data_IF_108007577078
#
_entry.id   IF_108007577078
#
_cell.length_a   1.000
_cell.length_b   1.000
_cell.length_c   1.000
_cell.angle_alpha   90.00
_cell.angle_beta   90.00
_cell.angle_gamma   90.00
#
_symmetry.space_group_name_H-M   'P 1'
#
loop_
_entity.id
_entity.type
_entity.pdbx_description
1 polymer ?
#
# COMPACT_ATOMS: atom_id res chain seq x y z
N UNK A 1 -30.33 6.27 -3.39
CA UNK A 1 -29.59 5.64 -4.71
C UNK A 1 -27.81 5.59 -4.01
N UNK A 2 -27.32 4.19 -4.16
CA UNK A 2 -26.30 4.11 -4.47
C UNK A 2 -25.08 4.91 -5.11
N UNK A 3 -24.05 5.54 -4.50
CA UNK A 3 -23.36 6.51 -5.69
C UNK A 3 -22.60 5.55 -6.64
N UNK A 4 -22.65 4.00 -6.46
CA UNK A 4 -22.26 2.50 -7.00
C UNK A 4 -23.24 2.46 -8.36
N UNK A 5 -24.30 2.65 -8.65
CA UNK A 5 -25.21 2.19 -9.47
C UNK A 5 -25.08 3.15 -10.95
N UNK A 6 -24.48 4.22 -10.84
CA UNK A 6 -24.32 4.84 -12.16
C UNK A 6 -23.05 5.84 -12.25
N UNK A 7 -21.95 5.39 -13.30
CA UNK A 7 -20.78 6.35 -13.64
C UNK A 7 -21.34 7.72 -13.94
N UNK A 8 -22.72 7.81 -14.61
CA UNK A 8 -23.21 9.46 -14.63
C UNK A 8 -23.82 9.76 -13.38
N UNK A 9 -23.98 9.22 -12.66
CA UNK A 9 -24.29 9.90 -11.18
C UNK A 9 -22.51 10.56 -10.31
N UNK A 10 -21.77 9.27 -10.45
CA UNK A 10 -20.32 9.69 -9.83
C UNK A 10 -19.54 10.69 -10.93
N UNK A 11 -19.52 10.73 -12.18
CA UNK A 11 -18.74 11.88 -12.95
C UNK A 11 -19.96 13.22 -12.63
N UNK A 12 -20.80 13.07 -12.09
CA UNK A 12 -21.80 14.87 -12.41
C UNK A 12 -21.36 14.81 -10.43
N UNK A 13 -21.52 14.08 -9.54
CA UNK A 13 -20.43 14.26 -8.19
C UNK A 13 -19.17 15.12 -8.42
N UNK A 14 -18.35 14.24 -9.02
CA UNK A 14 -16.82 14.19 -9.25
C UNK A 14 -16.82 16.02 -10.02
N UNK A 15 -17.83 16.15 -10.89
CA UNK A 15 -17.26 17.37 -11.35
C UNK A 15 -18.09 18.70 -11.01
N UNK A 16 -19.03 18.26 -9.95
CA UNK A 16 -19.02 19.41 -9.04
C UNK A 16 -18.26 19.62 -7.74
N UNK A 17 -17.83 18.52 -6.86
CA UNK A 17 -16.50 18.51 -5.97
C UNK A 17 -15.40 19.20 -6.52
N UNK A 18 -15.09 18.63 -7.92
CA UNK A 18 -13.76 19.15 -8.20
C UNK A 18 -13.68 20.72 -8.22
N UNK A 19 -15.09 21.21 -9.02
CA UNK A 19 -15.02 23.23 -9.37
C UNK A 19 -14.71 23.55 -7.36
N UNK A 20 -15.84 23.02 -6.49
CA UNK A 20 -15.31 23.43 -5.40
C UNK A 20 -14.10 23.11 -4.86
N UNK A 21 -13.47 21.96 -4.75
CA UNK A 21 -11.79 21.92 -4.35
C UNK A 21 -11.43 23.17 -5.16
N UNK A 22 -11.14 23.03 -6.52
CA UNK A 22 -10.50 24.22 -6.59
C UNK A 22 -10.00 25.28 -6.63
N UNK A 23 -11.95 26.33 -6.60
CA UNK A 23 -12.04 27.13 -5.92
C UNK A 23 -11.54 27.38 -4.42
N UNK A 24 -11.79 26.33 -3.23
CA UNK A 24 -10.79 26.67 -2.55
C UNK A 24 -9.66 26.55 -2.36
N UNK A 25 -8.36 25.48 -3.68
CA UNK A 25 -7.31 25.66 -3.31
C UNK A 25 -6.73 26.67 -4.59
N UNK A 26 -7.08 27.62 -4.57
CA UNK A 26 -7.26 28.85 -5.17
C UNK A 26 -6.84 30.05 -4.76
N UNK A 27 -7.68 29.88 -3.74
CA UNK A 27 -7.64 31.18 -2.16
C UNK A 27 -7.04 30.75 -1.39
N UNK A 28 -6.91 29.27 -0.48
CA UNK A 28 -5.86 29.25 0.42
C UNK A 28 -4.97 27.37 0.58
N UNK A 29 -4.75 27.42 -0.80
CA UNK A 29 -3.30 25.84 -0.25
C UNK A 29 -2.40 27.11 -1.22
N UNK A 30 -1.07 26.81 -0.84
CA UNK A 30 -0.27 27.50 -0.72
C UNK A 30 0.77 26.82 -2.37
N UNK A 31 0.78 26.09 -2.47
CA UNK A 31 1.40 25.45 -3.21
C UNK A 31 0.90 25.47 -4.67
N UNK A 32 -0.41 25.36 -4.89
CA UNK A 32 -1.45 25.52 -5.87
C UNK A 32 -1.65 26.49 -6.54
N UNK A 33 -1.88 27.46 -5.54
CA UNK A 33 -1.82 28.70 -5.93
C UNK A 33 -0.22 29.46 -6.59
N UNK A 34 0.47 29.12 -6.10
CA UNK A 34 1.54 29.64 -6.78
C UNK A 34 2.28 29.35 -8.14
N UNK A 35 1.80 27.54 -8.01
CA UNK A 35 1.75 27.02 -9.56
C UNK A 35 1.09 27.30 -10.43
N UNK A 36 -0.60 27.77 -10.05
CA UNK A 36 -1.15 28.12 -10.95
C UNK A 36 -1.12 29.67 -11.38
N UNK A 37 -0.89 30.08 -10.60
CA UNK A 37 -0.50 32.09 -10.94
C UNK A 37 0.97 31.90 -11.83
N UNK A 38 1.39 31.25 -11.28
CA UNK A 38 3.31 31.01 -12.52
C UNK A 38 3.13 31.26 -13.75
N UNK A 39 1.54 29.55 -13.78
CA UNK A 39 1.20 29.44 -15.25
C UNK A 39 0.56 29.82 -15.92
N UNK A 40 -0.33 30.97 -15.40
CA UNK A 40 -1.19 31.23 -15.97
C UNK A 40 -2.65 30.84 -16.36
N UNK A 41 -2.83 30.00 -15.29
CA UNK A 41 -3.89 29.20 -15.51
C UNK A 41 -4.96 29.80 -14.44
N UNK A 42 -6.22 29.44 -15.37
CA UNK A 42 -7.30 30.28 -14.60
C UNK A 42 -8.38 29.03 -14.07
N UNK A 43 -8.18 28.38 -12.84
CA UNK A 43 -8.54 26.87 -12.76
C UNK A 43 -10.42 27.56 -12.74
N UNK A 44 -11.18 28.45 -12.75
CA UNK A 44 -12.17 28.96 -13.27
C UNK A 44 -12.89 28.54 -14.19
N UNK A 45 -11.80 27.72 -15.17
CA UNK A 45 -12.42 27.44 -16.67
C UNK A 45 -12.28 25.85 -16.53
N UNK A 46 -11.57 25.25 -15.13
CA UNK A 46 -11.91 23.62 -15.14
C UNK A 46 -13.46 22.84 -14.98
N UNK A 47 -14.22 22.73 -15.24
CA UNK A 47 -15.59 22.43 -15.27
C UNK A 47 -16.08 20.95 -14.82
N UNK A 48 -15.05 20.26 -15.07
CA UNK A 48 -15.51 18.82 -15.00
C UNK A 48 -13.72 18.07 -14.88
N UNK A 49 -13.83 16.91 -14.75
CA UNK A 49 -12.39 15.62 -14.71
C UNK A 49 -12.08 15.55 -15.76
N UNK A 50 -12.51 15.85 -17.09
CA UNK A 50 -11.93 15.93 -18.00
C UNK A 50 -10.76 16.68 -18.52
N UNK A 51 -11.18 17.91 -18.11
CA UNK A 51 -10.55 19.20 -17.81
C UNK A 51 -9.58 19.60 -16.97
N UNK A 52 -9.15 18.36 -16.38
CA UNK A 52 -7.86 17.99 -15.92
C UNK A 52 -6.69 17.79 -15.95
N UNK A 53 -7.08 17.43 -17.23
CA UNK A 53 -5.64 17.22 -17.95
C UNK A 53 -4.78 18.50 -18.57
N UNK A 54 -5.58 19.82 -17.96
CA UNK A 54 -4.94 20.99 -18.61
C UNK A 54 -4.05 21.86 -17.60
N UNK A 55 -4.66 21.00 -16.19
CA UNK A 55 -3.27 20.76 -15.00
C UNK A 55 -2.19 20.67 -14.91
N UNK A 56 -1.01 20.90 -14.57
CA UNK A 56 0.10 20.16 -14.64
C UNK A 56 0.38 18.99 -13.53
N UNK A 57 1.01 18.08 -13.60
CA UNK A 57 0.99 16.82 -12.72
C UNK A 57 1.81 17.03 -11.65
N UNK A 58 1.68 16.67 -10.55
CA UNK A 58 2.20 17.46 -8.85
C UNK A 58 3.17 16.21 -8.76
N UNK A 59 4.64 16.15 -8.56
CA UNK A 59 5.92 15.44 -8.31
C UNK A 59 5.46 15.13 -7.05
N UNK A 60 5.30 13.51 -6.76
CA UNK A 60 5.80 13.56 -5.06
C UNK A 60 6.96 14.23 -5.05
N UNK A 61 7.54 14.25 -5.19
CA UNK A 61 9.16 14.84 -4.24
C UNK A 61 8.80 16.54 -3.93
N UNK A 62 7.73 17.52 -4.62
CA UNK A 62 6.87 18.15 -4.39
C UNK A 62 6.72 18.11 -2.83
N UNK A 63 5.52 17.00 -1.99
CA UNK A 63 5.07 16.96 -1.09
C UNK A 63 6.31 16.74 -0.12
N UNK A 64 6.95 15.93 -0.35
CA UNK A 64 8.00 15.31 0.20
C UNK A 64 9.00 16.68 0.69
N UNK A 65 9.29 18.02 -0.23
CA UNK A 65 10.32 18.45 0.27
C UNK A 65 9.37 19.85 1.11
N UNK A 66 7.86 19.65 0.88
CA UNK A 66 7.56 21.02 1.76
C UNK A 66 6.11 20.59 1.90
N UNK A 67 5.75 19.69 3.02
CA UNK A 67 4.22 19.10 2.97
C UNK A 67 3.45 20.29 3.61
N UNK A 68 3.89 20.99 4.20
CA UNK A 68 3.10 21.97 4.87
C UNK A 68 2.62 23.34 3.52
N UNK A 69 3.17 23.06 2.63
CA UNK A 69 2.71 23.95 1.22
C UNK A 69 1.04 23.21 0.96
N UNK A 70 1.19 21.94 1.50
CA UNK A 70 0.16 20.91 0.83
C UNK A 70 -1.22 21.24 1.30
N UNK A 71 -1.36 22.04 2.21
CA UNK A 71 -2.08 22.31 3.38
C UNK A 71 -3.16 23.12 3.16
N UNK A 72 -4.44 23.52 3.17
CA UNK A 72 -5.43 24.05 3.26
C UNK A 72 -5.09 25.45 4.11
N UNK A 73 -5.28 26.57 3.75
CA UNK A 73 -4.86 27.76 4.73
C UNK A 73 -5.64 28.83 4.74
N UNK A 74 -7.10 28.69 4.35
CA UNK A 74 -8.14 29.43 4.69
C UNK A 74 -8.84 29.46 5.55
N UNK A 75 -8.79 31.10 6.64
CA UNK A 75 -10.02 31.15 7.62
C UNK A 75 -11.49 30.92 7.76
N UNK A 76 -12.16 31.31 6.15
CA UNK A 76 -13.29 31.18 6.28
C UNK A 76 -13.76 29.80 6.48
N UNK A 77 -13.12 29.12 6.49
CA UNK A 77 -13.55 27.22 6.09
C UNK A 77 -14.36 27.10 7.76
N UNK A 78 -15.61 26.24 8.10
CA UNK A 78 -15.83 25.74 8.92
C UNK A 78 -14.96 25.19 9.73
N UNK A 79 -15.10 25.63 11.06
CA UNK A 79 -14.00 25.03 12.13
C UNK A 79 -13.44 24.00 12.08
N UNK A 80 -14.34 22.85 12.04
CA UNK A 80 -13.62 21.14 11.14
C UNK A 80 -12.90 20.95 10.34
N UNK A 81 -13.57 22.08 9.07
CA UNK A 81 -12.48 21.84 8.05
C UNK A 81 -11.37 22.48 7.83
N UNK A 82 -10.24 23.00 8.69
CA UNK A 82 -9.03 23.65 9.35
C UNK A 82 -8.49 23.26 11.22
N UNK A 83 -9.45 22.39 11.34
CA UNK A 83 -8.37 22.12 12.65
C UNK A 83 -7.87 20.73 12.25
N UNK A 84 -7.07 20.56 12.75
CA UNK A 84 -6.06 19.13 12.61
C UNK A 84 -6.54 18.27 13.55
N UNK A 85 -7.04 17.32 13.21
CA UNK A 85 -7.59 15.86 13.98
C UNK A 85 -6.52 15.10 14.03
N UNK A 86 -5.48 15.01 12.94
CA UNK A 86 -4.32 13.90 13.19
C UNK A 86 -3.11 14.57 11.75
N UNK A 87 -2.16 14.03 12.12
CA UNK A 87 -0.95 13.57 11.33
C UNK A 87 -0.21 12.16 11.18
N UNK A 88 -0.70 11.65 10.28
CA UNK A 88 -0.02 10.44 9.99
C UNK A 88 1.25 10.46 8.71
N UNK A 89 2.25 9.92 9.16
CA UNK A 89 3.15 9.43 8.29
C UNK A 89 3.07 8.92 7.13
N UNK A 90 4.02 9.05 5.98
CA UNK A 90 4.11 7.82 5.05
C UNK A 90 5.26 6.99 5.21
N UNK A 91 5.05 5.72 5.07
CA UNK A 91 6.24 4.93 4.96
C UNK A 91 7.46 5.45 4.24
N UNK A 92 8.15 6.18 4.18
CA UNK A 92 9.54 6.56 3.17
C UNK A 92 10.65 5.15 3.26
N UNK A 93 10.75 5.22 2.42
CA UNK A 93 12.04 3.71 2.70
C UNK A 93 12.87 4.29 2.20
N UNK A 94 13.52 5.08 2.22
CA UNK A 94 14.96 6.42 1.21
C UNK A 94 14.60 7.51 2.19
N UNK A 95 13.83 7.95 2.34
CA UNK A 95 13.88 9.31 3.06
C UNK A 95 13.04 9.26 4.59
N UNK A 96 13.18 10.83 5.16
CA UNK A 96 12.09 11.13 6.46
C UNK A 96 10.54 10.62 5.96
N UNK A 97 10.45 10.37 7.18
CA UNK A 97 8.41 9.79 7.09
C UNK A 97 8.13 11.37 6.75
N UNK A 98 7.33 11.45 5.73
CA UNK A 98 6.56 12.56 5.40
C UNK A 98 5.40 12.78 5.86
N UNK A 99 5.16 13.91 6.67
CA UNK A 99 3.47 14.13 7.29
C UNK A 99 2.48 14.39 6.61
N UNK A 100 1.45 13.84 6.48
CA UNK A 100 -0.10 14.14 6.04
C UNK A 100 -1.24 14.42 6.98
N UNK A 101 -1.61 15.41 6.83
CA UNK A 101 -2.40 15.99 7.86
C UNK A 101 -3.63 16.21 7.51
N UNK A 102 -4.37 15.39 8.40
CA UNK A 102 -6.02 15.35 8.49
C UNK A 102 -6.58 15.93 9.23
N UNK A 103 -7.67 16.91 8.47
CA UNK A 103 -8.58 17.72 9.66
C UNK A 103 -9.73 17.06 10.14
N UNK A 104 -10.73 17.19 10.91
CA UNK A 104 -11.78 16.57 11.68
C UNK A 104 -12.91 15.78 10.44
N UNK A 105 -13.01 16.89 9.14
CA UNK A 105 -13.67 16.53 8.09
C UNK A 105 -13.50 15.71 7.30
N UNK A 106 -11.66 15.75 7.02
CA UNK A 106 -11.00 14.85 6.54
C UNK A 106 -11.37 13.28 6.72
N UNK A 107 -11.30 13.07 8.84
CA UNK A 107 -11.64 12.18 9.19
C UNK A 107 -12.78 11.60 8.96
N UNK A 108 -13.91 12.09 9.05
CA UNK A 108 -14.89 11.51 9.01
C UNK A 108 -15.34 10.79 7.51
N UNK A 109 -14.58 12.01 6.35
CA UNK A 109 -15.04 11.15 4.91
C UNK A 109 -13.68 9.93 5.16
N UNK A 110 -12.78 9.66 5.91
CA UNK A 110 -12.40 8.63 5.99
C UNK A 110 -12.74 7.39 6.56
N UNK A 111 -13.67 8.01 8.17
CA UNK A 111 -14.46 7.02 8.33
C UNK A 111 -15.53 6.26 7.63
N UNK A 112 -16.43 7.41 6.52
CA UNK A 112 -16.99 7.14 5.22
C UNK A 112 -16.69 6.17 4.31
N UNK A 113 -15.57 6.01 3.62
CA UNK A 113 -14.44 5.03 3.04
C UNK A 113 -14.52 3.68 3.78
N UNK A 114 -14.21 3.87 4.84
CA UNK A 114 -13.87 3.08 5.82
C UNK A 114 -14.77 1.53 6.12
N UNK A 115 -15.89 2.70 6.01
CA UNK A 115 -17.73 1.45 6.00
C UNK A 115 -17.93 0.78 4.80
N UNK A 116 -17.17 1.28 3.54
CA UNK A 116 -17.68 1.08 2.45
C UNK A 116 -16.75 -0.05 2.03
N UNK A 117 -14.88 0.53 2.60
CA UNK A 117 -13.98 -0.65 2.56
C UNK A 117 -14.69 -1.93 3.02
N UNK A 118 -14.91 -2.03 3.85
CA UNK A 118 -15.67 -3.12 4.87
C UNK A 118 -16.96 -3.95 4.18
N UNK A 119 -17.84 -3.28 3.76
CA UNK A 119 -19.31 -3.78 2.90
C UNK A 119 -18.49 -4.26 1.66
N UNK A 120 -17.58 -3.77 0.84
CA UNK A 120 -17.19 -4.47 -0.27
C UNK A 120 -15.98 -5.34 0.35
N UNK A 121 -15.09 -5.70 1.19
CA UNK A 121 -14.69 -6.79 1.58
C UNK A 121 -15.71 -7.98 2.17
N UNK A 122 -16.46 -7.66 2.69
CA UNK A 122 -17.31 -8.38 3.27
C UNK A 122 -17.01 -8.36 5.02
N UNK A 123 -17.14 -7.12 5.69
CA UNK A 123 -16.33 -7.47 6.94
C UNK A 123 -17.65 -7.07 7.64
N UNK A 124 -17.78 -7.74 9.14
CA UNK A 124 -19.23 -7.51 9.72
C UNK A 124 -19.22 -6.86 10.47
N UNK A 125 -20.06 -6.45 11.62
CA UNK A 125 -19.87 -6.26 12.79
C UNK A 125 -20.03 -7.32 14.01
N UNK A 126 -20.12 -8.98 13.80
CA UNK A 126 -19.94 -10.25 14.40
C UNK A 126 -18.54 -9.90 14.25
N UNK A 127 -17.62 -9.35 13.52
CA UNK A 127 -16.09 -10.09 13.39
C UNK A 127 -15.26 -9.58 14.41
N UNK A 128 -14.45 -10.14 15.05
CA UNK A 128 -12.99 -10.18 16.13
C UNK A 128 -11.85 -9.88 15.33
N UNK A 129 -11.54 -8.38 14.82
CA UNK A 129 -10.40 -8.49 14.10
C UNK A 129 -9.08 -8.58 14.68
N UNK A 130 -7.80 -9.02 14.69
CA UNK A 130 -6.74 -9.16 15.13
C UNK A 130 -5.73 -8.09 14.02
N UNK A 131 -5.48 -7.29 14.99
CA UNK A 131 -4.67 -5.99 14.39
C UNK A 131 -3.25 -6.37 14.68
N UNK A 132 -2.40 -7.37 13.53
CA UNK A 132 -1.04 -7.53 13.72
C UNK A 132 0.15 -6.22 12.94
N UNK A 133 -0.26 -5.13 12.85
CA UNK A 133 0.87 -4.48 12.27
C UNK A 133 1.48 -3.65 13.46
N UNK A 134 3.36 -3.43 13.51
CA UNK A 134 3.80 -3.27 14.50
C UNK A 134 3.02 -2.05 14.89
N UNK A 135 3.43 -1.42 15.80
CA UNK A 135 3.60 -0.02 16.31
C UNK A 135 4.42 0.53 16.19
N UNK A 136 4.89 1.24 15.69
CA UNK A 136 6.14 2.15 15.20
C UNK A 136 6.06 3.99 15.70
N UNK A 137 7.13 4.42 15.89
CA UNK A 137 7.65 5.87 16.41
C UNK A 137 6.42 7.01 15.69
N UNK A 138 6.79 6.84 14.62
CA UNK A 138 5.97 7.80 13.46
C UNK A 138 4.67 7.24 13.42
N UNK A 139 3.50 7.83 13.74
CA UNK A 139 2.07 6.95 13.61
C UNK A 139 1.84 6.99 12.07
N UNK A 140 2.09 5.31 11.43
CA UNK A 140 1.79 5.08 10.21
C UNK A 140 0.13 4.62 10.02
N UNK A 141 -0.08 4.74 9.01
CA UNK A 141 -1.36 4.66 8.42
C UNK A 141 -2.26 2.89 8.71
N UNK A 142 -0.72 2.25 8.59
CA UNK A 142 -1.56 0.71 8.76
C UNK A 142 -2.39 0.78 10.03
N UNK A 143 -1.72 0.87 11.29
CA UNK A 143 -1.67 0.32 12.24
C UNK A 143 -2.79 1.13 12.73
N UNK A 144 -3.02 2.47 12.73
CA UNK A 144 -4.06 3.48 12.99
C UNK A 144 -5.41 3.11 12.72
N UNK A 145 -5.14 2.48 11.13
CA UNK A 145 -6.26 2.78 10.19
C UNK A 145 -7.01 1.48 10.22
N UNK A 146 -6.45 0.75 10.90
CA UNK A 146 -7.32 -0.68 11.25
C UNK A 146 -8.13 -0.54 12.02
N UNK A 147 -7.72 0.14 13.20
CA UNK A 147 -8.74 0.43 14.57
C UNK A 147 -9.82 1.40 13.70
N UNK A 148 -9.65 2.33 12.56
CA UNK A 148 -10.51 3.22 12.66
C UNK A 148 -11.51 2.27 11.41
N UNK A 149 -11.34 1.29 10.44
CA UNK A 149 -11.70 0.51 9.96
C UNK A 149 -12.78 -0.33 10.34
N UNK A 150 -12.17 -1.17 11.76
CA UNK A 150 -13.22 -1.79 12.45
C UNK A 150 -14.37 -1.31 13.22
N UNK A 151 -13.60 -0.05 13.44
CA UNK A 151 -14.97 1.15 14.58
C UNK A 151 -16.12 1.35 12.97
N UNK A 152 -15.98 1.57 11.57
CA UNK A 152 -16.32 1.87 10.54
C UNK A 152 -17.65 0.77 10.75
N UNK A 153 -17.08 -0.24 10.89
CA UNK A 153 -17.42 -1.80 10.23
C UNK A 153 -18.41 -2.33 11.49
N UNK A 154 -18.21 -1.32 12.48
CA UNK A 154 -19.08 -2.24 13.92
C UNK A 154 -18.07 -3.77 14.73
N UNK A 155 -16.86 -3.80 14.16
CA UNK A 155 -16.42 -5.24 14.30
C UNK A 155 -15.24 -5.00 15.52
N UNK A 156 -15.27 -5.74 16.49
CA UNK A 156 -14.39 -5.90 17.75
C UNK A 156 -12.63 -5.98 16.87
N UNK A 157 -12.18 -5.08 17.55
CA UNK A 157 -10.56 -4.55 17.38
C UNK A 157 -9.70 -5.23 18.71
N UNK A 158 -8.91 -5.76 18.76
CA UNK A 158 -7.65 -6.28 19.33
C UNK A 158 -6.30 -6.01 18.92
N UNK A 159 -5.39 -5.31 19.86
CA UNK A 159 -3.78 -4.80 18.89
C UNK A 159 -2.54 -6.03 19.52
N UNK A 160 -2.65 -6.75 18.79
CA UNK A 160 -1.54 -8.10 19.22
C UNK A 160 -0.02 -7.12 18.95
N UNK A 161 0.34 -6.27 18.50
CA UNK A 161 1.38 -4.79 18.85
C UNK A 161 2.28 -6.43 18.60
N UNK A 162 2.82 -6.83 17.64
CA UNK A 162 4.17 -7.69 17.10
C UNK A 162 5.41 -6.78 17.04
N UNK A 163 6.34 -7.14 17.48
CA UNK A 163 7.50 -7.23 17.83
C UNK A 163 8.37 -7.59 18.57
N UNK A 164 9.80 -7.40 19.13
CA UNK A 164 11.01 -8.23 20.22
C UNK A 164 10.88 -6.86 20.92
N UNK A 165 11.07 -7.93 22.57
CA UNK A 165 10.59 -6.73 23.78
C UNK A 165 12.58 -6.29 23.60
N UNK A 166 13.12 -6.33 22.99
CA UNK A 166 14.70 -5.39 23.11
C UNK A 166 14.21 -4.38 22.40
N UNK A 167 13.58 -4.31 22.19
CA UNK A 167 12.87 -2.49 21.38
C UNK A 167 12.86 -1.44 22.01
N UNK A 168 12.98 -1.58 23.16
CA UNK A 168 12.74 -0.29 24.08
C UNK A 168 11.35 0.15 24.27
N UNK A 169 10.61 -0.87 24.15
CA UNK A 169 8.98 -1.15 24.41
C UNK A 169 8.41 -2.07 25.49
N UNK A 170 8.00 -2.41 25.98
CA UNK A 170 7.64 -3.91 27.21
C UNK A 170 6.20 -4.14 26.63
N UNK A 171 5.08 -3.48 25.54
CA UNK A 171 4.53 -3.84 25.20
C UNK A 171 4.10 -4.69 24.03
N UNK A 172 5.31 -4.55 22.98
CA UNK A 172 5.19 -5.49 21.99
C UNK A 172 5.56 -7.17 22.55
N UNK A 173 4.77 -8.20 21.42
CA UNK A 173 4.65 -9.20 21.72
C UNK A 173 5.29 -10.13 20.58
N UNK A 174 6.32 -10.96 21.28
CA UNK A 174 6.60 -11.92 20.14
C UNK A 174 5.74 -12.57 19.54
N UNK A 175 6.43 -13.07 18.55
CA UNK A 175 5.55 -13.94 17.40
C UNK A 175 4.74 -15.00 17.93
N UNK A 176 5.27 -15.80 19.18
CA UNK A 176 4.82 -16.64 19.88
C UNK A 176 4.02 -16.15 20.65
N UNK A 177 4.09 -15.20 21.61
CA UNK A 177 2.81 -14.45 22.37
C UNK A 177 1.50 -13.78 21.03
N UNK A 178 2.09 -13.72 20.49
CA UNK A 178 0.56 -13.01 19.48
C UNK A 178 -0.17 -14.27 19.19
N UNK A 179 0.42 -15.67 18.43
CA UNK A 179 -0.48 -16.78 18.34
C UNK A 179 -0.96 -16.94 19.70
N UNK A 180 -0.58 -17.07 20.67
CA UNK A 180 -1.26 -16.87 22.02
C UNK A 180 -2.59 -16.33 22.36
N UNK A 181 -2.45 -15.02 22.01
CA UNK A 181 -3.63 -14.26 22.14
C UNK A 181 -4.31 -14.22 21.06
N UNK A 182 -3.58 -14.84 19.94
CA UNK A 182 -5.12 -15.47 18.67
C UNK A 182 -6.16 -16.70 19.07
N UNK A 183 -5.58 -17.37 19.60
CA UNK A 183 -5.54 -19.13 20.59
C UNK A 183 -7.27 -17.99 21.86
N UNK A 184 -6.66 -17.53 22.74
CA UNK A 184 -7.54 -16.77 23.59
C UNK A 184 -8.34 -16.09 22.85
N UNK A 185 -8.36 -14.80 22.37
CA UNK A 185 -9.40 -13.83 21.59
C UNK A 185 -9.77 -14.43 20.47
N UNK A 186 -9.90 -15.37 19.94
CA UNK A 186 -10.63 -16.46 18.71
C UNK A 186 -10.90 -15.18 17.56
N UNK A 187 -9.89 -14.31 17.04
CA UNK A 187 -10.40 -13.12 15.92
C UNK A 187 -11.31 -14.54 14.52
N UNK A 188 -11.91 -13.36 13.87
CA UNK A 188 -12.08 -13.63 12.86
C UNK A 188 -11.61 -13.25 11.61
N UNK A 189 -10.54 -12.42 11.76
CA UNK A 189 -9.83 -11.65 10.86
C UNK A 189 -8.51 -11.46 11.56
N UNK A 190 -7.36 -11.99 10.07
CA UNK A 190 -5.90 -11.22 11.09
C UNK A 190 -5.91 -10.40 9.90
N UNK A 191 -5.46 -9.31 10.40
CA UNK A 191 -4.97 -8.21 9.71
C UNK A 191 -3.61 -7.87 9.64
N UNK A 192 -2.95 -7.80 8.40
CA UNK A 192 -1.46 -8.02 8.92
C UNK A 192 -0.88 -7.62 7.73
N UNK A 193 0.63 -7.48 7.41
CA UNK A 193 1.43 -7.54 6.48
C UNK A 193 1.92 -9.03 5.77
N UNK A 194 1.64 -9.00 4.97
CA UNK A 194 1.72 -10.50 3.99
C UNK A 194 3.11 -11.12 4.94
N UNK A 195 3.98 -11.17 4.71
CA UNK A 195 5.24 -11.68 4.75
C UNK A 195 5.08 -12.17 6.33
N UNK A 196 4.73 -11.23 7.37
CA UNK A 196 4.37 -11.56 8.85
C UNK A 196 3.48 -12.25 8.99
N UNK A 197 2.52 -12.40 8.37
CA UNK A 197 1.19 -12.96 8.58
C UNK A 197 1.51 -14.82 8.02
N UNK A 198 2.36 -14.64 6.67
CA UNK A 198 3.05 -15.80 6.36
C UNK A 198 3.79 -16.57 7.39
N UNK A 199 4.72 -15.98 8.27
CA UNK A 199 5.90 -16.60 8.98
C UNK A 199 4.92 -17.15 10.58
N UNK A 200 3.75 -15.87 10.75
CA UNK A 200 2.72 -16.31 12.14
C UNK A 200 2.32 -17.58 11.66
N UNK A 201 1.31 -18.05 10.33
CA UNK A 201 1.10 -19.19 10.09
C UNK A 201 1.37 -20.17 9.81
N UNK A 202 2.86 -20.17 9.36
CA UNK A 202 4.01 -21.11 9.91
C UNK A 202 4.27 -21.56 11.03
N UNK A 203 4.10 -20.77 12.28
CA UNK A 203 4.98 -20.92 13.13
C UNK A 203 3.34 -21.47 13.85
N UNK A 204 2.33 -20.66 13.81
CA UNK A 204 0.95 -21.82 14.86
C UNK A 204 0.86 -23.16 14.06
N UNK A 205 1.39 -23.93 12.65
CA UNK A 205 1.19 -24.68 12.68
C UNK A 205 2.22 -25.98 13.56
N UNK A 206 3.72 -25.32 13.33
CA UNK A 206 4.73 -26.08 14.63
C UNK A 206 4.28 -25.89 15.91
N UNK A 207 3.42 -25.04 16.41
CA UNK A 207 3.01 -25.04 17.76
C UNK A 207 1.71 -25.78 18.01
N UNK A 208 0.62 -26.20 16.74
CA UNK A 208 -0.30 -26.79 16.85
C UNK A 208 -1.44 -26.02 16.95
N UNK A 209 -1.31 -24.85 16.58
CA UNK A 209 -2.36 -23.41 17.47
C UNK A 209 -4.03 -23.96 16.90
N UNK A 210 -4.93 -23.41 17.64
CA UNK A 210 -6.06 -23.76 16.90
C UNK A 210 -6.80 -22.04 16.49
N UNK A 211 -6.61 -21.80 15.37
CA UNK A 211 -6.97 -21.22 14.65
C UNK A 211 -8.49 -21.06 13.80
N UNK A 212 -9.39 -21.98 14.26
CA UNK A 212 -10.45 -22.50 13.91
C UNK A 212 -11.75 -21.58 13.30
N UNK A 213 -11.35 -20.19 14.23
CA UNK A 213 -12.05 -19.20 14.22
C UNK A 213 -11.70 -18.19 13.33
N UNK A 214 -10.42 -18.19 12.87
CA UNK A 214 -10.37 -17.66 11.76
C UNK A 214 -10.99 -17.84 10.30
N UNK A 215 -11.72 -16.59 9.83
CA UNK A 215 -12.15 -17.06 8.47
C UNK A 215 -11.35 -15.92 7.23
N UNK A 216 -10.72 -15.35 7.65
CA UNK A 216 -10.22 -14.27 6.41
C UNK A 216 -8.83 -13.67 6.75
N UNK A 217 -8.14 -13.46 6.45
CA UNK A 217 -6.44 -12.82 5.94
C UNK A 217 -6.67 -11.94 5.21
N UNK A 218 -6.92 -10.80 6.14
CA UNK A 218 -6.69 -9.13 5.24
C UNK A 218 -5.18 -8.82 5.06
N UNK A 219 -4.46 -8.17 4.06
CA UNK A 219 -3.11 -8.36 3.98
C UNK A 219 -3.14 -6.89 3.10
N UNK A 220 -2.33 -6.27 3.95
CA UNK A 220 -2.02 -5.07 2.99
C UNK A 220 -0.28 -4.29 3.27
N UNK A 221 0.12 -3.47 2.58
CA UNK A 221 1.40 -3.05 3.06
C UNK A 221 2.85 -3.02 2.41
N UNK A 222 2.37 -4.30 1.32
CA UNK A 222 3.75 -5.18 0.82
C UNK A 222 3.19 -5.19 -0.78
N UNK A 223 3.68 -5.71 -0.98
CA UNK A 223 3.32 -6.59 -2.44
C UNK A 223 3.05 -7.92 -1.94
N UNK A 224 2.22 -8.59 -2.82
CA UNK A 224 1.74 -10.11 -2.32
C UNK A 224 1.92 -10.76 -3.62
N UNK A 225 2.47 -11.82 -4.12
CA UNK A 225 2.34 -12.92 -5.47
C UNK A 225 1.41 -14.11 -5.28
N UNK A 226 0.69 -14.00 -6.27
CA UNK A 226 -0.20 -15.02 -6.40
C UNK A 226 0.22 -16.48 -5.39
N UNK A 227 1.73 -16.48 -5.65
CA UNK A 227 2.41 -17.67 -5.26
C UNK A 227 1.96 -17.75 -3.05
N UNK A 228 2.32 -16.37 -2.84
CA UNK A 228 2.38 -16.03 -1.04
C UNK A 228 0.75 -15.82 -0.87
N UNK A 229 -0.05 -15.70 -1.55
CA UNK A 229 -1.41 -15.88 -1.24
C UNK A 229 -2.08 -17.43 -1.20
N UNK A 230 -1.19 -17.99 -1.90
CA UNK A 230 -1.64 -19.27 -2.19
C UNK A 230 -1.19 -20.23 -0.69
N UNK A 231 0.15 -19.61 -0.36
CA UNK A 231 0.78 -20.45 0.75
C UNK A 231 -0.15 -19.85 2.25
N UNK A 232 -0.77 -18.44 2.22
CA UNK A 232 -1.29 -18.17 3.06
C UNK A 232 -2.71 -19.13 3.19
N UNK A 233 -3.35 -19.39 2.40
CA UNK A 233 -4.55 -20.30 2.10
C UNK A 233 -4.02 -21.38 2.44
N UNK A 234 -3.27 -22.44 2.11
CA UNK A 234 -2.92 -23.49 2.71
C UNK A 234 -2.23 -23.50 3.93
N UNK A 235 -1.68 -22.46 4.70
CA UNK A 235 -1.22 -22.41 6.36
C UNK A 235 -2.84 -22.27 6.80
N UNK A 236 -3.30 -21.64 6.40
CA UNK A 236 -4.96 -21.91 7.09
C UNK A 236 -5.54 -22.93 7.15
N UNK A 237 -5.92 -23.94 5.78
CA UNK A 237 -6.61 -25.17 5.84
C UNK A 237 -5.71 -25.78 6.64
N UNK A 238 -4.43 -26.39 7.00
CA UNK A 238 -3.73 -26.87 8.11
C UNK A 238 -4.16 -26.68 9.11
N UNK A 239 -4.44 -25.47 9.58
CA UNK A 239 -4.45 -24.64 10.94
C UNK A 239 -6.51 -24.92 10.99
N UNK A 240 -7.00 -25.31 10.23
CA UNK A 240 -8.34 -25.98 9.83
C UNK A 240 -9.07 -24.85 10.80
N UNK A 241 -8.60 -23.29 9.62
CA UNK A 241 -9.57 -22.06 10.04
C UNK A 241 -10.94 -22.46 9.15
N UNK A 242 -11.63 -21.85 9.57
CA UNK A 242 -13.44 -21.85 9.21
C UNK A 242 -13.49 -21.71 8.28
N UNK A 243 -12.25 -20.69 7.34
CA UNK A 243 -12.35 -20.54 5.69
C UNK A 243 -11.11 -19.67 5.64
N UNK A 244 -10.39 -19.98 3.66
CA UNK A 244 -9.51 -19.74 3.48
C UNK A 244 -9.01 -18.15 2.80
N UNK A 245 -10.04 -17.65 3.19
CA UNK A 245 -9.94 -16.19 2.68
C UNK A 245 -8.70 -15.44 2.65
N UNK A 246 -8.37 -14.81 1.41
CA UNK A 246 -7.45 -14.28 1.53
C UNK A 246 -7.47 -12.60 0.95
N UNK A 247 -7.72 -11.86 1.37
CA UNK A 247 -7.89 -10.25 0.45
C UNK A 247 -6.68 -9.47 0.36
N UNK A 248 -6.23 -9.08 -0.65
CA UNK A 248 -5.06 -8.24 -0.78
C UNK A 248 -5.71 -6.74 -0.34
N UNK A 249 -5.05 -5.87 -0.20
CA UNK A 249 -5.72 -4.67 -0.09
C UNK A 249 -4.79 -3.55 -0.46
N UNK A 250 -5.00 -2.89 -1.77
CA UNK A 250 -4.45 -1.64 -2.63
C UNK A 250 -4.31 -0.49 -1.41
N UNK A 251 -3.21 0.07 -1.29
CA UNK A 251 -3.69 1.54 -0.85
C UNK A 251 -2.13 2.31 -0.20
N UNK A 252 -2.90 3.62 0.04
CA UNK A 252 -1.22 4.12 0.54
C UNK A 252 -2.27 5.45 1.31
N UNK A 253 -0.90 6.35 1.66
CA UNK A 253 -1.51 7.50 2.46
C UNK A 253 -2.18 8.60 2.09
N UNK A 254 -2.08 8.65 0.65
CA UNK A 254 -2.60 9.87 -0.22
C UNK A 254 -3.86 9.10 -1.03
N UNK A 255 -4.18 7.58 -1.16
CA UNK A 255 -5.19 7.43 -2.10
C UNK A 255 -6.36 6.74 -0.47
N UNK A 256 -5.89 6.36 0.43
CA UNK A 256 -6.65 5.84 1.15
C UNK A 256 -6.44 4.57 1.19
N UNK A 257 -7.61 3.46 1.49
CA UNK A 257 -7.33 2.03 1.00
C UNK A 257 -8.55 1.71 0.04
N UNK A 258 -8.29 0.87 -1.03
CA UNK A 258 -8.90 0.61 -2.04
C UNK A 258 -9.02 -1.52 -1.99
N UNK A 259 -10.26 -1.69 -2.23
CA UNK A 259 -10.61 -2.92 -1.46
C UNK A 259 -11.10 -3.80 -2.40
N UNK A 260 -10.82 -5.54 -2.67
CA UNK A 260 -11.15 -6.14 -3.06
C UNK A 260 -13.06 -6.79 -2.93
N UNK A 261 -14.04 -7.20 -3.68
CA UNK A 261 -15.08 -7.90 -3.19
C UNK A 261 -15.27 -9.21 -3.46
N UNK A 262 -14.22 -10.14 -4.16
CA UNK A 262 -14.32 -11.05 -4.38
C UNK A 262 -12.32 -11.67 -4.10
N UNK A 263 -11.95 -12.66 -3.62
CA UNK A 263 -10.37 -13.23 -4.10
C UNK A 263 -10.27 -12.52 -5.31
N UNK A 264 -8.84 -12.70 -5.50
CA UNK A 264 -7.73 -12.02 -7.01
C UNK A 264 -8.86 -10.80 -7.77
N UNK A 265 -9.99 -10.58 -6.99
CA UNK A 265 -10.67 -9.23 -8.02
C UNK A 265 -10.08 -8.20 -8.04
N UNK A 266 -10.35 -7.34 -9.01
CA UNK A 266 -9.75 -5.60 -8.95
C UNK A 266 -9.92 -5.22 -7.67
N UNK A 267 -9.15 -4.44 -7.41
CA UNK A 267 -9.44 -2.88 -6.28
C UNK A 267 -10.44 -1.78 -6.28
N UNK A 268 -11.54 -2.30 -6.06
CA UNK A 268 -12.45 -1.20 -5.61
C UNK A 268 -12.20 0.49 -5.21
N UNK A 269 -12.62 1.42 -6.31
CA UNK A 269 -12.32 2.59 -5.06
C UNK A 269 -13.60 2.87 -4.13
N UNK A 270 -12.89 3.14 -2.86
CA UNK A 270 -15.11 2.75 -2.09
C UNK A 270 -15.66 4.19 -2.28
N UNK A 271 -14.84 5.39 -2.70
CA UNK A 271 -15.47 6.72 -2.76
C UNK A 271 -15.58 7.36 -3.88
N UNK A 272 -15.63 6.56 -4.82
CA UNK A 272 -15.34 7.74 -6.42
C UNK A 272 -16.20 9.04 -6.43
N UNK A 273 -16.98 9.64 -5.41
CA UNK A 273 -17.44 10.59 -5.26
C UNK A 273 -16.17 11.51 -4.81
N UNK A 274 -15.28 10.81 -3.96
CA UNK A 274 -14.55 11.83 -2.84
C UNK A 274 -13.16 11.81 -3.67
N UNK A 275 -12.49 11.18 -4.44
CA UNK A 275 -11.33 10.79 -5.20
C UNK A 275 -11.37 10.73 -6.37
N UNK A 276 -10.71 11.43 -7.88
CA UNK A 276 -10.55 11.01 -9.18
C UNK A 276 -9.30 10.45 -9.18
N UNK A 277 -9.04 8.99 -9.78
CA UNK A 277 -7.99 8.30 -10.15
C UNK A 277 -7.84 8.38 -12.05
N UNK A 278 -6.64 9.08 -12.14
CA UNK A 278 -6.13 9.31 -13.85
C UNK A 278 -5.09 8.38 -13.89
N UNK A 279 -4.84 7.92 -15.23
CA UNK A 279 -3.79 7.12 -15.42
C UNK A 279 -2.97 7.73 -16.21
N UNK A 280 -2.15 7.93 -16.18
CA UNK A 280 -1.23 9.37 -16.75
C UNK A 280 0.51 8.30 -17.39
N UNK A 281 0.58 9.43 -19.29
CA UNK A 281 2.24 8.48 -19.83
C UNK A 281 2.84 9.89 -18.78
N UNK A 282 3.98 9.78 -18.31
CA UNK A 282 4.53 10.63 -17.60
C UNK A 282 5.33 11.27 -18.79
N UNK A 283 5.82 10.51 -20.25
CA UNK A 283 6.60 11.58 -21.03
C UNK A 283 5.83 12.80 -21.74
N UNK A 284 4.47 12.39 -21.93
CA UNK A 284 3.44 13.47 -22.65
C UNK A 284 2.90 14.37 -20.98
N UNK A 285 2.60 13.84 -20.37
CA UNK A 285 1.46 13.98 -19.13
C UNK A 285 0.12 13.52 -19.23
N UNK A 286 -0.17 12.93 -20.46
CA UNK A 286 -1.40 13.05 -21.14
C UNK A 286 -2.10 11.87 -20.13
N UNK A 287 -3.34 11.89 -20.33
CA UNK A 287 -4.33 10.74 -19.47
C UNK A 287 -4.31 9.58 -20.68
N UNK A 288 -4.31 8.45 -20.30
CA UNK A 288 -4.23 7.21 -20.62
C UNK A 288 -5.66 6.84 -21.16
N UNK A 289 -6.09 5.93 -21.63
CA UNK A 289 -7.58 5.03 -22.00
C UNK A 289 -7.58 4.46 -21.00
N UNK A 290 -8.87 4.05 -20.40
CA UNK A 290 -9.22 2.66 -19.35
C UNK A 290 -8.80 1.85 -20.09
N UNK A 291 -7.92 0.82 -19.17
CA UNK A 291 -6.92 -0.64 -19.64
C UNK A 291 -6.00 -0.41 -20.19
N UNK A 292 -5.36 0.85 -20.10
CA UNK A 292 -4.03 1.28 -20.54
C UNK A 292 -3.37 0.89 -19.06
N UNK A 293 -1.76 1.25 -19.55
CA UNK A 293 -0.96 0.89 -18.18
C UNK A 293 -0.26 2.01 -17.84
N UNK A 294 -0.15 3.02 -17.10
CA UNK A 294 0.69 4.37 -16.69
C UNK A 294 0.64 4.76 -15.45
N UNK A 295 1.33 5.71 -15.13
CA UNK A 295 1.58 6.14 -13.80
C UNK A 295 0.36 6.63 -13.36
N UNK A 296 0.13 6.06 -11.80
CA UNK A 296 -1.20 6.79 -11.36
C UNK A 296 -1.20 8.06 -10.74
N UNK A 297 -2.21 8.99 -11.06
CA UNK A 297 -2.17 10.24 -10.58
C UNK A 297 -3.71 10.71 -9.71
N UNK A 298 -3.83 10.93 -8.38
CA UNK A 298 -5.11 11.22 -7.95
C UNK A 298 -5.17 12.76 -7.98
N UNK A 299 -6.79 12.62 -8.00
CA UNK A 299 -7.19 14.58 -7.36
C UNK A 299 -7.71 14.20 -6.58
N UNK A 300 -7.25 15.04 -5.38
CA UNK A 300 -8.66 14.49 -4.25
C UNK A 300 -10.01 15.71 -3.96
N UNK A 301 -11.01 15.01 -4.50
CA UNK A 301 -12.12 16.49 -4.62
C UNK A 301 -13.12 16.51 -3.54
N UNK A 302 -12.42 16.11 -1.97
CA UNK A 302 -13.21 15.99 -0.82
C UNK A 302 -12.17 16.33 0.13
N UNK A 303 -11.33 16.96 0.75
CA UNK A 303 -10.59 17.22 1.67
C UNK A 303 -10.38 18.08 1.76
N UNK A 304 -9.62 18.67 2.87
CA UNK A 304 -9.28 19.94 3.83
C UNK A 304 -7.73 20.21 3.98
N UNK A 305 -7.07 18.85 4.80
CA UNK A 305 -5.60 18.99 5.48
C UNK A 305 -4.86 18.91 4.02
N UNK A 306 -4.14 17.64 4.12
CA UNK A 306 -3.59 17.64 2.63
C UNK A 306 -4.26 17.48 1.76
N UNK A 307 -4.32 18.74 1.26
CA UNK A 307 -5.01 18.62 -0.76
C UNK A 307 -3.78 18.09 -1.48
N UNK A 308 -4.10 17.25 -2.45
CA UNK A 308 -3.57 16.35 -3.69
C UNK A 308 -4.19 16.91 -5.28
N UNK A 309 -3.81 17.23 -6.26
CA UNK A 309 -4.47 17.93 -7.58
C UNK A 309 -3.23 17.03 -8.33
N UNK A 310 -3.95 16.05 -9.37
CA UNK A 310 -3.28 15.35 -10.27
C UNK A 310 -1.71 14.99 -9.66
N UNK A 311 -1.61 14.27 -8.32
CA UNK A 311 -0.69 13.80 -7.36
C UNK A 311 -0.28 12.47 -8.43
N UNK A 312 0.94 12.26 -8.27
CA UNK A 312 1.39 11.46 -8.93
C UNK A 312 1.80 10.48 -7.68
N UNK A 313 1.44 9.26 -7.48
CA UNK A 313 1.24 8.40 -6.51
C UNK A 313 3.02 7.47 -6.20
N UNK A 314 3.53 7.17 -7.81
CA UNK A 314 4.34 6.15 -7.73
C UNK A 314 4.32 5.23 -8.45
N UNK A 315 3.10 4.80 -8.17
CA UNK A 315 2.67 3.47 -8.92
C UNK A 315 2.16 3.38 -10.61
N UNK A 316 2.92 2.30 -11.38
CA UNK A 316 2.33 1.95 -12.97
C UNK A 316 0.93 1.09 -12.12
N UNK A 317 -0.15 1.44 -13.18
CA UNK A 317 -1.50 0.38 -12.94
C UNK A 317 -2.13 0.42 -13.98
N UNK A 318 -3.36 -0.34 -14.58
CA UNK A 318 -4.06 0.15 -15.16
C UNK A 318 -5.61 0.67 -14.31
N UNK A 319 -6.53 1.18 -14.88
CA UNK A 319 -7.71 1.21 -14.50
C UNK A 319 -9.01 0.86 -15.24
N UNK A 320 -9.63 0.44 -14.84
CA UNK A 320 -11.08 -0.38 -15.51
C UNK A 320 -12.68 0.89 -14.64
N UNK A 321 -12.87 0.92 -15.35
CA UNK A 321 -14.48 2.16 -15.48
C UNK A 321 -15.75 1.27 -15.19
N UNK A 322 -15.93 0.30 -15.87
CA UNK A 322 -17.09 -1.27 -15.93
C UNK A 322 -17.43 -1.32 -14.74
N UNK A 323 -18.65 -1.73 -14.98
CA UNK A 323 -19.41 -2.48 -13.99
C UNK A 323 -18.65 -3.31 -13.57
N UNK A 324 -18.34 -3.90 -12.18
CA UNK A 324 -17.37 -5.17 -11.71
C UNK A 324 -18.17 -6.18 -12.28
N UNK A 325 -17.86 -7.41 -13.01
CA UNK A 325 -18.38 -8.27 -13.18
C UNK A 325 -18.80 -9.28 -12.07
N UNK A 326 -18.27 -9.08 -11.00
CA UNK A 326 -18.43 -9.84 -9.66
C UNK A 326 -19.36 -9.17 -8.60
N UNK A 327 -19.70 -7.94 -8.71
CA UNK A 327 -20.37 -7.65 -7.49
C UNK A 327 -21.58 -6.51 -8.54
N UNK A 328 -21.20 -6.46 -9.68
CA UNK A 328 -21.80 -5.08 -10.58
C UNK A 328 -21.91 -3.66 -9.79
N UNK A 329 -21.32 -3.15 -9.06
CA UNK A 329 -20.82 -2.06 -8.78
C UNK A 329 -20.17 -1.40 -10.01
N UNK A 330 -20.74 0.19 -9.97
CA UNK A 330 -19.78 1.08 -10.77
C UNK A 330 -18.48 2.02 -9.98
N UNK A 331 -18.08 2.72 -10.88
CA UNK A 331 -16.50 3.39 -10.31
C UNK A 331 -15.73 2.77 -10.80
N UNK A 332 -14.31 3.71 -10.37
CA UNK A 332 -12.97 2.79 -10.83
C UNK A 332 -12.74 2.05 -9.70
N UNK A 333 -12.17 1.05 -10.68
CA UNK A 333 -11.43 -0.06 -9.92
C UNK A 333 -9.74 -0.43 -10.55
N UNK A 334 -9.15 -0.49 -9.79
CA UNK A 334 -7.53 -0.38 -10.07
C UNK A 334 -7.09 -2.01 -10.17
N UNK A 335 -6.41 -2.46 -11.92
CA UNK A 335 -5.66 -3.48 -12.28
C UNK A 335 -5.05 -3.61 -11.74
N UNK A 336 -4.66 -4.82 -11.43
CA UNK A 336 -2.89 -5.30 -11.10
C UNK A 336 -2.17 -5.82 -12.24
N UNK A 337 -1.16 -5.95 -12.55
CA UNK A 337 -0.13 -5.81 -11.07
C UNK A 337 0.21 -4.74 -10.71
N UNK A 338 0.11 -4.15 -9.48
CA UNK A 338 0.92 -2.68 -9.29
C UNK A 338 2.35 -2.99 -9.26
N UNK A 339 3.31 -1.60 -9.92
CA UNK A 339 4.22 -1.93 -10.38
C UNK A 339 4.66 -0.19 -9.88
N UNK A 340 5.84 0.14 -8.81
CA UNK A 340 6.49 1.33 -8.80
C UNK A 340 7.28 1.57 -10.04
N UNK A 341 6.45 2.75 -10.50
CA UNK A 341 7.19 4.13 -11.59
C UNK A 341 8.62 4.19 -11.70
N UNK A 342 9.32 4.50 -10.18
CA UNK A 342 10.38 4.94 -9.99
C UNK A 342 11.81 3.73 -9.79
N UNK A 343 11.27 2.84 -10.12
CA UNK A 343 12.08 1.51 -9.42
C UNK A 343 12.67 0.52 -10.71
N UNK A 344 13.14 1.52 -12.33
CA UNK A 344 13.70 0.92 -12.80
C UNK A 344 14.93 1.18 -12.39
N UNK A 345 16.29 0.14 -11.71
CA UNK A 345 17.37 -0.01 -11.67
C UNK A 345 18.00 -0.74 -12.25
N UNK A 346 19.24 0.48 -12.88
CA UNK A 346 20.08 0.32 -13.86
C UNK A 346 21.34 -0.58 -12.91
N UNK A 347 21.22 -2.11 -13.82
CA UNK A 347 21.93 -3.03 -13.14
C UNK A 347 23.29 -3.68 -14.54
N UNK A 348 24.21 -3.59 -14.13
CA UNK A 348 25.49 -4.14 -15.73
C UNK A 348 24.86 -3.58 -16.98
N UNK A 349 24.68 -2.10 -16.64
CA UNK A 349 24.02 -1.78 -18.12
C UNK A 349 22.67 -1.81 -18.33
N UNK A 350 21.96 -2.59 -17.65
CA UNK A 350 20.42 -3.52 -18.16
C UNK A 350 19.20 -2.66 -17.36
N UNK A 351 18.20 -2.29 -17.29
CA UNK A 351 17.12 -1.39 -16.87
C UNK A 351 16.30 -2.61 -16.41
N UNK A 352 16.19 -2.85 -14.94
CA UNK A 352 15.48 -4.09 -14.08
C UNK A 352 14.52 -3.39 -13.21
N UNK A 353 13.17 -3.95 -13.87
CA UNK A 353 11.58 -3.77 -12.48
C UNK A 353 12.34 -4.17 -11.30
N UNK A 354 12.69 -3.91 -10.09
CA UNK A 354 12.75 -4.62 -8.64
C UNK A 354 11.38 -5.23 -8.70
N UNK A 355 10.15 -5.17 -8.56
CA UNK A 355 9.01 -5.76 -8.42
C UNK A 355 9.42 -7.54 -8.94
N UNK A 356 9.54 -7.26 -11.06
CA UNK A 356 9.46 -8.18 -11.24
C UNK A 356 10.36 -9.44 -10.53
N UNK A 357 11.77 -8.56 -9.92
CA UNK A 357 12.82 -9.84 -9.35
C UNK A 357 12.34 -10.49 -8.44
N UNK A 358 11.68 -9.19 -7.23
CA UNK A 358 11.19 -9.43 -5.92
C UNK A 358 10.74 -10.62 -6.20
N UNK A 359 9.41 -10.44 -7.07
CA UNK A 359 8.37 -11.00 -7.26
C UNK A 359 8.74 -12.98 -7.64
N UNK A 360 9.64 -12.83 -8.45
CA UNK A 360 10.57 -14.42 -8.86
C UNK A 360 10.95 -14.95 -7.72
N UNK A 361 11.18 -14.36 -7.01
CA UNK A 361 12.25 -14.95 -5.68
C UNK A 361 10.91 -15.22 -4.41
N UNK A 362 9.70 -14.91 -4.50
CA UNK A 362 8.72 -14.92 -3.81
C UNK A 362 7.89 -16.39 -4.26
N UNK A 363 7.90 -16.81 -5.63
CA UNK A 363 7.66 -17.37 -6.14
C UNK A 363 7.76 -18.76 -5.74
N UNK A 364 9.62 -18.77 -4.97
CA UNK A 364 10.30 -20.12 -4.85
C UNK A 364 9.50 -20.51 -3.33
N UNK A 365 9.64 -21.69 -3.71
CA UNK A 365 9.38 -22.31 -2.05
C UNK A 365 10.73 -22.54 -1.08
N UNK A 366 10.23 -22.76 -0.01
CA UNK A 366 11.55 -22.41 0.87
C UNK A 366 12.26 -21.43 1.38
N UNK A 367 11.58 -20.51 0.63
CA UNK A 367 12.80 -19.13 1.28
C UNK A 367 11.48 -18.90 2.48
N UNK A 368 12.24 -18.86 3.32
CA UNK A 368 11.84 -17.80 4.76
C UNK A 368 11.69 -16.62 4.42
N UNK A 369 12.81 -16.27 3.90
CA UNK A 369 12.90 -14.64 4.06
C UNK A 369 14.28 -14.14 2.84
N UNK A 370 14.15 -12.81 2.34
CA UNK A 370 15.12 -12.46 1.86
C UNK A 370 15.58 -11.43 1.18
N UNK A 371 16.74 -10.96 1.21
CA UNK A 371 16.78 -9.58 0.33
C UNK A 371 18.00 -9.55 -0.78
N UNK A 372 17.51 -8.38 -1.81
CA UNK A 372 18.25 -8.23 -2.85
C UNK A 372 19.19 -7.24 -2.56
N UNK A 373 20.45 -7.23 -2.65
CA UNK A 373 20.92 -5.84 -2.79
C UNK A 373 21.52 -5.56 -4.13
N UNK A 374 21.52 -4.25 -4.27
CA UNK A 374 22.78 -4.09 -5.58
C UNK A 374 23.72 -3.00 -5.20
N UNK A 375 25.04 -3.95 -5.11
CA UNK A 375 26.29 -2.82 -4.67
C UNK A 375 27.04 -3.09 -6.11
N UNK A 376 28.35 -2.73 -5.64
CA UNK A 376 29.61 -2.54 -6.41
C UNK A 376 30.44 -4.04 -5.84
N UNK A 377 30.34 -4.47 -6.68
CA UNK A 377 31.53 -5.55 -6.78
C UNK A 377 32.66 -5.55 -6.16
N UNK A 378 33.82 -4.49 -6.03
CA UNK A 378 34.74 -4.18 -5.05
C UNK A 378 33.89 -2.74 -4.66
N UNK A 379 33.96 -2.67 -2.88
CA UNK A 379 33.12 -1.41 -2.34
C UNK A 379 34.09 -0.25 -1.93
N UNK A 380 35.95 -0.60 -2.65
CA UNK A 380 36.35 0.24 -2.50
C UNK A 380 36.92 1.01 -3.71
N UNK A 381 36.13 0.17 -4.79
CA UNK A 381 36.43 1.18 -6.00
C UNK A 381 35.14 1.76 -6.83
N UNK A 382 34.92 2.89 -6.62
CA UNK A 382 33.69 3.24 -6.71
C UNK A 382 33.12 3.11 -8.71
N UNK A 383 34.10 2.59 -9.10
CA UNK A 383 33.81 1.96 -10.85
C UNK A 383 33.53 0.73 -10.97
N UNK A 384 34.06 0.02 -9.93
CA UNK A 384 33.36 -1.17 -10.21
C UNK A 384 32.18 -1.58 -10.76
N UNK A 385 32.18 -3.13 -11.30
CA UNK A 385 30.81 -3.23 -11.66
C UNK A 385 30.07 -3.16 -10.26
N UNK A 386 28.76 -3.30 -11.12
CA UNK A 386 27.64 -3.81 -10.28
C UNK A 386 27.32 -4.94 -9.73
N UNK A 387 27.06 -5.41 -9.02
CA UNK A 387 27.20 -6.79 -8.66
C UNK A 387 25.30 -6.84 -8.14
N UNK A 388 24.20 -7.85 -8.41
CA UNK A 388 23.25 -8.42 -7.83
C UNK A 388 23.02 -9.54 -6.81
N UNK A 389 23.33 -9.01 -5.14
CA UNK A 389 23.64 -10.00 -4.21
C UNK A 389 21.66 -10.33 -3.62
N UNK A 390 21.82 -11.50 -3.64
CA UNK A 390 20.37 -12.30 -2.88
C UNK A 390 21.10 -12.66 -1.90
N UNK A 391 20.47 -12.26 -0.67
CA UNK A 391 20.44 -12.89 0.49
C UNK A 391 19.39 -13.70 0.93
N UNK A 392 19.23 -15.20 1.12
CA UNK A 392 18.07 -15.36 1.68
C UNK A 392 18.31 -16.24 2.96
N UNK A 393 17.18 -16.57 3.22
CA UNK A 393 16.97 -17.28 5.12
C UNK A 393 16.34 -18.43 4.82
N UNK A 394 17.33 -19.81 4.78
CA UNK A 394 15.64 -20.84 4.74
C UNK A 394 15.93 -22.00 5.66
N UNK A 395 14.99 -22.58 5.35
CA UNK A 395 15.15 -23.85 6.43
C UNK A 395 15.62 -25.47 5.62
N UNK A 396 15.58 -24.84 3.94
CA UNK A 396 15.95 -25.90 3.21
C UNK A 396 17.09 -27.14 2.83
N UNK A 397 16.50 -28.18 3.54
CA UNK A 397 17.78 -29.18 3.34
C UNK A 397 18.76 -29.16 2.47
N UNK A 398 18.69 -29.24 1.13
CA UNK A 398 19.04 -28.70 -0.47
C UNK A 398 19.36 -27.60 -0.70
N UNK A 399 20.46 -26.74 0.27
CA UNK A 399 20.39 -25.97 -0.46
C UNK A 399 21.26 -25.13 -1.74
N UNK A 400 21.78 -26.22 -2.58
CA UNK A 400 22.56 -26.21 -3.98
C UNK A 400 20.91 -26.31 -4.90
N UNK A 401 20.18 -27.27 -4.69
CA UNK A 401 19.51 -27.30 -5.09
C UNK A 401 18.05 -25.95 -5.29
N UNK A 402 17.99 -25.17 -4.09
CA UNK A 402 17.28 -24.14 -3.89
C UNK A 402 18.01 -22.73 -4.73
N UNK A 403 19.87 -22.93 -4.56
CA UNK A 403 20.43 -21.66 -4.91
C UNK A 403 20.67 -21.87 -6.75
N UNK A 404 20.00 -23.20 -7.12
CA UNK A 404 20.31 -23.52 -8.36
C UNK A 404 18.95 -22.87 -9.70
N UNK A 405 17.87 -23.20 -8.58
CA UNK A 405 16.15 -22.98 -8.73
C UNK A 405 16.62 -21.20 -9.00
N UNK A 406 16.93 -20.94 -7.79
CA UNK A 406 17.03 -19.16 -7.66
C UNK A 406 17.39 -18.84 -8.53
N UNK A 407 18.76 -18.94 -8.82
CA UNK A 407 19.89 -18.51 -10.22
C UNK A 407 19.12 -18.56 -11.82
N UNK A 408 18.39 -19.71 -12.37
CA UNK A 408 17.93 -19.94 -13.20
C UNK A 408 16.34 -18.96 -13.43
N UNK A 409 16.01 -19.22 -12.39
CA UNK A 409 14.44 -18.09 -11.76
C UNK A 409 14.98 -16.40 -12.14
N UNK A 410 15.88 -16.04 -11.68
CA UNK A 410 16.08 -14.93 -11.90
C UNK A 410 16.93 -14.18 -12.98
N UNK A 411 17.64 -15.22 -13.57
CA UNK A 411 18.05 -15.17 -14.84
C UNK A 411 16.99 -14.68 -15.94
N UNK A 412 16.09 -16.00 -15.85
CA UNK A 412 15.40 -16.13 -17.17
C UNK A 412 14.12 -14.70 -16.95
N UNK A 413 14.24 -14.28 -15.73
CA UNK A 413 13.19 -12.73 -15.34
C UNK A 413 13.47 -11.60 -15.48
N UNK A 414 15.26 -11.72 -15.60
CA UNK A 414 15.85 -10.45 -15.67
C UNK A 414 17.11 -10.35 -16.58
N UNK A 415 17.19 -11.88 -16.96
CA UNK A 415 19.17 -11.76 -17.53
C UNK A 415 20.11 -11.49 -16.66
N UNK A 416 20.03 -11.31 -15.77
CA UNK A 416 21.63 -11.47 -14.90
C UNK A 416 21.50 -12.37 -13.61
N UNK A 417 22.92 -12.72 -13.58
CA UNK A 417 22.97 -13.67 -12.38
C UNK A 417 23.50 -13.31 -11.44
N UNK A 418 22.55 -13.44 -10.42
CA UNK A 418 23.05 -12.85 -9.11
C UNK A 418 23.82 -13.77 -8.24
N UNK A 419 24.59 -12.81 -7.25
CA UNK A 419 25.25 -13.56 -6.15
C UNK A 419 24.21 -14.15 -5.58
N UNK A 420 24.11 -15.84 -4.90
CA UNK A 420 23.00 -15.67 -3.53
C UNK A 420 23.91 -16.25 -2.57
N UNK A 421 23.79 -15.61 -1.52
CA UNK A 421 24.07 -16.08 -0.05
C UNK A 421 23.31 -16.37 0.80
N UNK A 422 23.30 -17.75 1.89
CA UNK A 422 22.53 -18.34 2.91
C UNK A 422 22.84 -17.22 3.95
N UNK A 423 22.00 -16.97 4.68
CA UNK A 423 22.01 -16.08 6.04
C UNK A 423 21.04 -16.43 6.65
N UNK A 424 21.29 -15.98 8.44
CA UNK A 424 19.98 -15.88 8.99
C UNK A 424 19.52 -15.23 8.85
N UNK A 425 18.01 -15.02 9.27
CA UNK A 425 16.59 -14.69 8.89
C UNK A 425 16.93 -12.69 9.99
N UNK A 426 17.89 -12.74 10.96
CA UNK A 426 18.06 -11.74 11.76
C UNK A 426 19.15 -10.94 11.00
N UNK A 427 19.83 -11.23 9.98
CA UNK A 427 21.02 -10.60 9.46
C UNK A 427 20.10 -9.90 8.12
N UNK A 428 18.99 -10.41 7.66
CA UNK A 428 17.70 -9.71 6.52
C UNK A 428 16.92 -8.74 7.12
N UNK A 429 16.34 -9.11 8.14
CA UNK A 429 15.51 -8.73 8.74
C UNK A 429 15.55 -8.76 10.37
N UNK A 430 16.14 -7.32 10.89
CA UNK A 430 15.74 -6.71 12.58
C UNK A 430 14.44 -6.31 12.98
N UNK A 431 13.37 -7.38 13.80
CA UNK A 431 12.11 -6.45 13.84
C UNK A 431 12.10 -5.45 15.09
N UNK A 432 13.22 -4.87 15.87
CA UNK A 432 13.90 -4.11 16.83
C UNK A 432 14.54 -2.66 15.72
N UNK A 433 14.57 -3.10 14.75
CA UNK A 433 14.65 -1.63 13.53
C UNK A 433 13.48 -1.43 12.99
N UNK A 434 12.88 -2.43 11.90
CA UNK A 434 12.38 -1.57 11.25
C UNK A 434 11.23 -2.63 11.17
N UNK A 435 9.78 -1.49 10.99
CA UNK A 435 8.64 -2.11 10.60
C UNK A 435 8.83 -2.83 9.81
N UNK A 436 8.91 -2.72 8.53
CA UNK A 436 9.18 -3.91 7.36
C UNK A 436 10.04 -4.29 6.96
N UNK A 437 10.54 -5.52 6.44
CA UNK A 437 11.98 -5.83 5.23
C UNK A 437 11.64 -4.99 4.36
N UNK A 438 13.25 -4.67 4.59
CA UNK A 438 13.58 -3.69 2.92
C UNK A 438 14.26 -4.73 2.07
N UNK A 439 12.86 -5.55 1.09
CA UNK A 439 13.60 -6.12 0.28
C UNK A 439 14.71 -5.63 -0.53
N UNK A 440 14.80 -4.75 -1.08
CA UNK A 440 15.57 -4.23 -2.54
C UNK A 440 16.54 -3.06 -1.74
N UNK A 441 17.60 -3.14 -1.58
CA UNK A 441 18.86 -2.59 -0.91
C UNK A 441 19.34 -2.11 -2.31
N UNK A 442 19.77 -0.62 -3.05
CA UNK A 442 20.64 -0.15 -3.60
C UNK A 442 21.75 0.75 -2.77
N UNK A 443 22.83 -0.18 -2.33
CA UNK A 443 24.35 0.46 -1.99
C UNK A 443 25.53 1.14 -2.39
N UNK A 444 25.05 0.99 -3.88
CA UNK A 444 26.23 1.88 -4.52
C UNK A 444 26.43 3.49 -4.54
N UNK A 445 25.76 3.89 -3.67
CA UNK A 445 25.68 5.27 -3.19
C UNK A 445 27.08 5.44 -2.06
#
# INVERSE_FOLDING_TARGET
>A
MSIFSSNVLIQETQNQKLREILSICQKGHPYYKAIWSQSGIDVSTILSTDDLVRLPLTPKQALMENPESFRIQLNELPLQERILWEVIYTTGTTSEPTPFYNTTHDYHNYLFQSKRVAEISGIYNTDIIANLFPLTTAPMGAYVRSVTNAYAAGASIFAALPGSKNGGHNIQRSMYECIQLIEEKRPTILWGIPSFLRRLLVKAIELKADFQSVRMCAITGEASSLAMRDEIRRCLKELKSKDQIVFDRYGSTELGAFAQCREESDWHNPTPEAQFHEVVDLASGKRLQPGERGALAVTHLDRRGTVLIRFLVGDNVSISTEACPHCSRMGDRIIGPVNRSKDLVKIKGMLINPTVLLNCIQDIANIDEFQVEVCKFDPNDPFSMDELKVRIATCAKDTNKLITELTHSIKNAIKITPAIEIVCIEDIFNVDKHAKVQRFVDSRK
#
